data_IF_788117005406
#
_entry.id   IF_788117005406
#
_cell.length_a   1.000
_cell.length_b   1.000
_cell.length_c   1.000
_cell.angle_alpha   90.00
_cell.angle_beta   90.00
_cell.angle_gamma   90.00
#
_symmetry.space_group_name_H-M   'P 1'
#
loop_
_entity.id
_entity.type
_entity.pdbx_description
1 polymer ?
#
# COMPACT_ATOMS: atom_id res chain seq x y z
N UNK A 1 2.15 11.78 -7.27
CA UNK A 1 2.61 10.82 -6.55
C UNK A 1 3.36 11.39 -5.50
N UNK A 2 4.48 12.56 -5.85
CA UNK A 2 5.64 13.17 -5.43
C UNK A 2 4.70 13.49 -4.01
N UNK A 3 3.92 14.06 -3.63
CA UNK A 3 3.22 14.91 -2.75
C UNK A 3 3.00 13.34 -1.28
N UNK A 4 2.50 12.25 -2.38
CA UNK A 4 1.90 10.68 -1.43
C UNK A 4 3.35 10.22 -0.77
N UNK A 5 4.41 10.32 -1.61
CA UNK A 5 5.50 9.55 -1.65
C UNK A 5 6.11 10.44 0.10
N UNK A 6 5.93 11.55 -0.02
CA UNK A 6 6.47 12.38 0.99
C UNK A 6 6.26 12.59 2.49
N UNK A 7 4.34 11.71 2.19
CA UNK A 7 3.77 11.64 3.43
C UNK A 7 4.12 10.33 3.96
N UNK A 8 4.37 9.01 3.04
CA UNK A 8 4.10 7.49 2.83
C UNK A 8 5.26 7.37 4.46
N UNK A 9 4.49 6.57 5.31
CA UNK A 9 5.65 5.96 6.02
C UNK A 9 6.88 5.02 5.57
N UNK A 10 7.64 5.20 6.33
CA UNK A 10 9.24 4.13 6.00
C UNK A 10 8.66 2.72 5.23
N UNK A 11 7.56 2.34 6.46
CA UNK A 11 7.34 0.70 6.17
C UNK A 11 6.89 0.87 4.67
N UNK A 12 6.06 1.44 4.55
CA UNK A 12 5.67 1.35 2.92
C UNK A 12 6.24 1.96 1.60
N UNK A 13 7.09 2.87 1.80
CA UNK A 13 8.20 3.25 0.97
C UNK A 13 9.15 2.12 0.79
N UNK A 14 9.68 1.29 2.07
CA UNK A 14 10.39 -0.42 2.11
C UNK A 14 9.74 -1.25 1.05
N UNK A 15 8.28 -1.71 1.05
CA UNK A 15 7.87 -2.66 0.39
C UNK A 15 7.47 -2.07 -0.66
N UNK A 16 7.06 -0.75 -1.03
CA UNK A 16 7.33 -0.50 -3.03
C UNK A 16 8.55 -0.89 -3.30
N UNK A 17 9.45 -0.72 -2.86
CA UNK A 17 11.08 -0.79 -3.19
C UNK A 17 11.38 -2.26 -3.33
N UNK A 18 10.81 -3.22 -2.32
CA UNK A 18 11.04 -4.83 -2.43
C UNK A 18 10.15 -4.99 -3.67
N UNK A 19 8.98 -4.63 -3.75
CA UNK A 19 7.89 -4.97 -4.94
C UNK A 19 8.41 -4.76 -6.30
N UNK A 20 9.09 -3.89 -5.95
CA UNK A 20 9.85 -3.19 -7.48
C UNK A 20 10.76 -4.20 -7.83
N UNK A 21 11.96 -4.14 -6.89
CA UNK A 21 12.62 -5.43 -7.00
C UNK A 21 12.08 -7.01 -7.46
N UNK A 22 11.41 -7.39 -6.63
CA UNK A 22 10.82 -8.60 -7.51
C UNK A 22 10.32 -8.54 -8.02
N UNK A 23 9.87 -7.58 -9.16
CA UNK A 23 9.37 -7.26 -10.57
C UNK A 23 9.83 -6.82 -11.12
N UNK A 24 11.38 -7.06 -11.08
CA UNK A 24 12.36 -6.20 -11.75
C UNK A 24 11.82 -4.97 -12.52
N UNK A 25 11.88 -3.88 -11.84
CA UNK A 25 10.95 -2.82 -12.25
C UNK A 25 12.74 -2.37 -12.75
N UNK A 26 12.44 -1.33 -13.59
CA UNK A 26 13.70 -0.35 -13.91
C UNK A 26 13.34 0.76 -13.80
N UNK A 27 13.82 1.90 -13.02
CA UNK A 27 13.59 3.62 -13.38
C UNK A 27 14.47 4.33 -14.30
N UNK A 28 14.05 5.36 -14.30
CA UNK A 28 15.40 6.29 -15.32
C UNK A 28 16.65 6.10 -14.84
N UNK A 29 17.10 5.43 -13.41
CA UNK A 29 18.34 5.31 -12.92
C UNK A 29 18.49 3.92 -13.16
N UNK A 30 17.70 2.59 -13.97
CA UNK A 30 17.96 1.17 -13.40
C UNK A 30 17.26 1.06 -12.43
N UNK A 31 17.89 -0.27 -12.37
CA UNK A 31 17.38 -0.80 -11.15
C UNK A 31 17.84 -0.49 -9.68
N UNK A 32 17.55 -0.84 -8.42
CA UNK A 32 17.82 -0.45 -7.50
C UNK A 32 19.29 -0.21 -6.81
N UNK A 33 19.93 -1.45 -7.49
CA UNK A 33 21.27 -1.56 -7.22
C UNK A 33 22.02 -0.50 -7.96
N UNK A 34 21.83 -0.72 -9.47
CA UNK A 34 22.35 0.38 -10.08
C UNK A 34 22.31 1.97 -9.58
N UNK A 35 20.99 2.42 -9.29
CA UNK A 35 20.58 4.01 -8.48
C UNK A 35 21.38 3.77 -7.24
N UNK A 36 21.50 2.83 -6.44
CA UNK A 36 22.66 3.03 -5.50
C UNK A 36 23.79 3.24 -5.64
N UNK A 37 24.57 2.72 -6.60
CA UNK A 37 25.91 2.71 -6.98
C UNK A 37 25.83 4.27 -7.62
N UNK A 38 24.96 5.04 -7.92
CA UNK A 38 25.30 6.38 -8.33
C UNK A 38 24.92 7.35 -7.23
N UNK A 39 23.67 7.16 -6.64
CA UNK A 39 23.43 7.85 -5.31
C UNK A 39 23.82 8.20 -4.26
N UNK A 40 24.73 6.81 -3.63
CA UNK A 40 25.61 6.64 -2.77
C UNK A 40 26.61 6.28 -3.10
N UNK A 41 27.63 6.98 -3.40
CA UNK A 41 29.21 6.69 -3.46
C UNK A 41 29.54 5.89 -2.32
N UNK A 42 29.47 6.45 -1.18
CA UNK A 42 30.25 5.86 0.08
C UNK A 42 29.88 4.12 0.08
N UNK A 43 28.71 3.81 0.25
CA UNK A 43 27.91 2.50 0.44
C UNK A 43 27.61 1.64 -0.62
N UNK A 44 27.61 2.65 -2.00
CA UNK A 44 26.95 1.71 -2.86
C UNK A 44 25.85 1.09 -3.16
N UNK A 45 26.04 -0.08 -3.97
CA UNK A 45 25.39 -1.13 -3.79
C UNK A 45 25.51 -2.30 -2.22
N UNK A 46 26.42 -2.69 -1.72
CA UNK A 46 27.06 -3.26 -0.84
C UNK A 46 25.85 -3.05 0.44
N UNK A 47 24.64 -2.01 0.63
CA UNK A 47 23.72 -2.27 1.40
C UNK A 47 22.85 -2.30 0.43
N UNK A 48 22.22 -3.20 -0.08
CA UNK A 48 21.21 -3.00 -0.82
C UNK A 48 19.68 -3.53 -0.20
N UNK A 49 19.62 -3.73 0.77
CA UNK A 49 18.30 -3.66 1.76
C UNK A 49 17.75 -2.89 1.62
N UNK A 50 17.07 -1.90 1.11
CA UNK A 50 16.20 -1.07 1.83
C UNK A 50 15.49 -0.40 3.19
N UNK A 51 15.44 -1.93 4.07
CA UNK A 51 14.69 -1.25 5.30
C UNK A 51 16.03 -0.53 5.95
N UNK A 52 16.98 -0.91 5.41
CA UNK A 52 18.68 0.00 6.01
C UNK A 52 19.08 1.07 5.27
N UNK A 53 17.99 1.64 4.38
CA UNK A 53 18.19 2.96 3.70
C UNK A 53 17.59 4.05 4.53
N UNK A 54 17.64 5.50 3.89
CA UNK A 54 17.65 6.39 4.93
C UNK A 54 16.18 6.52 3.56
N UNK A 55 14.63 7.39 4.09
CA UNK A 55 13.81 7.72 4.17
C UNK A 55 13.54 8.24 2.07
N UNK A 56 14.45 9.13 2.07
CA UNK A 56 14.83 10.36 1.63
C UNK A 56 15.69 9.21 0.26
N UNK A 57 16.33 7.96 0.64
CA UNK A 57 16.99 7.17 -0.31
C UNK A 57 15.57 6.64 -1.23
N UNK A 58 15.02 6.03 -0.73
CA UNK A 58 13.57 5.41 -0.65
C UNK A 58 13.33 6.27 -1.70
N UNK A 59 12.50 7.47 -1.44
CA UNK A 59 11.90 8.55 -1.75
C UNK A 59 12.44 8.89 -3.52
N UNK A 60 13.55 9.42 -3.60
CA UNK A 60 14.42 9.31 -4.50
C UNK A 60 14.54 8.46 -5.85
N UNK A 61 14.49 7.12 -5.31
CA UNK A 61 14.53 6.02 -6.31
C UNK A 61 12.63 5.73 -6.48
N UNK A 62 12.23 5.74 -5.83
CA UNK A 62 10.47 5.77 -6.47
C UNK A 62 10.27 6.94 -7.40
N UNK A 63 10.99 8.36 -7.38
CA UNK A 63 10.79 9.16 -8.16
C UNK A 63 11.18 9.17 -9.32
N UNK A 64 12.16 7.82 -9.48
CA UNK A 64 13.59 7.78 -10.73
C UNK A 64 12.37 6.96 -11.61
N UNK A 65 10.82 6.26 -11.12
CA UNK A 65 9.72 5.69 -12.03
C UNK A 65 8.75 6.89 -12.71
N UNK A 66 8.92 7.12 -14.18
CA UNK A 66 8.05 8.36 -15.02
C UNK A 66 7.34 7.77 -15.69
N UNK A 67 7.34 6.19 -15.92
CA UNK A 67 6.27 5.60 -16.66
C UNK A 67 5.22 5.70 -16.17
N UNK A 68 3.88 5.60 -16.76
CA UNK A 68 2.35 5.63 -16.02
C UNK A 68 1.91 4.74 -15.95
N UNK A 69 2.39 3.42 -16.27
CA UNK A 69 1.89 2.15 -16.06
C UNK A 69 2.64 1.96 -14.42
N UNK A 70 3.78 2.01 -14.45
CA UNK A 70 4.36 1.66 -13.47
C UNK A 70 4.16 2.91 -11.87
N UNK A 71 3.75 4.40 -12.38
CA UNK A 71 3.38 5.13 -11.29
C UNK A 71 1.99 4.47 -11.03
N UNK A 72 0.75 4.07 -11.35
CA UNK A 72 -0.31 3.74 -11.49
C UNK A 72 -0.73 2.35 -10.90
N UNK A 73 0.86 1.33 -11.18
CA UNK A 73 1.33 -0.10 -9.90
C UNK A 73 1.49 0.76 -8.10
N UNK A 74 2.27 1.91 -8.29
CA UNK A 74 2.86 2.22 -7.18
C UNK A 74 1.60 2.82 -6.23
N UNK A 75 0.77 3.43 -6.99
CA UNK A 75 -0.71 3.75 -6.58
C UNK A 75 -1.47 3.23 -5.83
N UNK A 76 -1.91 1.82 -6.56
CA UNK A 76 -2.22 0.78 -6.16
C UNK A 76 -2.12 -0.20 -4.79
N UNK A 77 -0.83 -0.23 -4.92
CA UNK A 77 0.40 -0.69 -3.69
C UNK A 77 -0.43 0.29 -2.26
N UNK A 78 0.28 1.43 -2.51
CA UNK A 78 0.02 2.68 -1.54
C UNK A 78 -1.67 2.87 -0.87
N UNK A 79 -2.73 2.50 -1.71
CA UNK A 79 -4.32 2.63 -1.64
C UNK A 79 -4.39 1.09 -0.95
N UNK A 80 -4.11 -0.17 -1.56
CA UNK A 80 -3.91 -1.23 -0.56
C UNK A 80 -3.29 -0.98 0.89
N UNK A 81 -2.61 -0.40 1.15
CA UNK A 81 -2.04 -0.25 2.57
C UNK A 81 -2.77 0.59 2.97
N UNK A 82 -3.70 1.86 2.88
CA UNK A 82 -3.96 2.22 3.45
C UNK A 82 -5.66 2.04 4.10
N UNK A 83 -5.91 0.80 2.54
CA UNK A 83 -7.34 0.11 3.32
C UNK A 83 -7.29 -0.80 4.28
N UNK A 84 -5.54 -1.58 4.35
CA UNK A 84 -5.26 -2.70 5.13
C UNK A 84 -5.83 -1.35 6.66
N UNK A 85 -4.92 -0.64 6.89
CA UNK A 85 -4.63 0.33 8.13
C UNK A 85 -6.20 0.49 8.50
N UNK A 86 -7.08 0.98 7.30
CA UNK A 86 -8.43 1.72 7.69
C UNK A 86 -9.75 0.45 8.39
N UNK A 87 -9.33 -1.11 7.79
CA UNK A 87 -9.64 -2.08 8.28
C UNK A 87 -9.00 -2.48 9.92
N UNK A 88 -7.66 -2.45 10.10
CA UNK A 88 -7.51 -2.93 11.46
C UNK A 88 -7.77 -1.50 12.28
N UNK A 89 -7.89 -0.49 12.20
CA UNK A 89 -8.51 0.54 12.39
C UNK A 89 -10.14 -0.08 12.91
N UNK A 90 -10.64 -0.16 12.12
CA UNK A 90 -11.92 -0.64 12.41
C UNK A 90 -12.45 -1.47 12.97
N UNK A 91 -11.53 -2.78 13.31
CA UNK A 91 -11.65 -3.53 14.14
C UNK A 91 -11.24 -3.45 15.39
N UNK A 92 -10.55 -2.53 15.79
CA UNK A 92 -10.08 -1.85 17.11
C UNK A 92 -11.06 -1.16 17.25
N UNK A 93 -12.02 -0.35 17.15
CA UNK A 93 -13.24 0.30 17.17
C UNK A 93 -14.09 -0.33 17.89
N UNK A 94 -14.11 -0.87 18.68
CA UNK A 94 -15.72 -1.54 19.27
C UNK A 94 -16.38 -0.42 20.34
N UNK A 95 -17.51 0.46 19.15
CA UNK A 95 -18.38 1.16 19.85
C UNK A 95 -19.25 0.77 20.05
N UNK A 96 -20.16 0.99 20.89
CA UNK A 96 -21.90 0.71 21.46
C UNK A 96 -22.39 1.52 20.58
N UNK A 97 -21.64 2.43 19.97
CA UNK A 97 -23.14 2.68 18.92
C UNK A 97 -22.20 2.84 17.21
N UNK A 98 -22.01 1.24 17.21
CA UNK A 98 -21.89 1.11 15.61
C UNK A 98 -23.10 0.40 15.11
N UNK A 99 -23.11 0.45 13.98
CA UNK A 99 -24.86 0.38 12.85
C UNK A 99 -24.01 -1.15 12.85
N UNK A 100 -25.54 -1.60 12.78
CA UNK A 100 -25.48 -3.34 12.25
C UNK A 100 -25.14 -3.88 11.33
N UNK A 101 -24.75 -2.85 10.40
CA UNK A 101 -23.58 -3.88 8.87
C UNK A 101 -22.18 -3.52 9.28
N UNK A 102 -22.10 -2.38 10.29
CA UNK A 102 -20.54 -2.03 10.87
C UNK A 102 -20.24 -3.47 11.71
N UNK A 103 -20.87 -3.78 12.45
CA UNK A 103 -21.10 -4.70 13.53
C UNK A 103 -21.07 -5.95 12.45
N UNK A 104 -21.45 -6.55 11.58
CA UNK A 104 -21.85 -7.65 10.68
C UNK A 104 -20.12 -7.64 10.00
N UNK A 105 -19.44 -6.59 9.71
CA UNK A 105 -17.98 -6.50 9.24
C UNK A 105 -17.00 -6.49 9.73
N UNK A 106 -17.25 -6.29 10.84
CA UNK A 106 -16.39 -6.48 12.20
C UNK A 106 -15.96 -8.09 12.44
N UNK A 107 -17.44 -8.67 12.61
CA UNK A 107 -17.42 -10.37 13.19
C UNK A 107 -17.17 -10.98 12.31
N UNK A 108 -17.04 -10.43 10.99
CA UNK A 108 -16.51 -11.26 9.89
C UNK A 108 -15.07 -11.17 9.60
N UNK A 109 -14.64 -9.72 10.12
CA UNK A 109 -13.25 -9.91 10.29
C UNK A 109 -12.51 -10.19 10.89
N UNK A 110 -13.13 -10.54 11.94
CA UNK A 110 -12.48 -11.05 13.53
C UNK A 110 -12.68 -12.59 13.62
N UNK A 111 -13.38 -13.30 12.53
CA UNK A 111 -13.51 -14.56 12.03
C UNK A 111 -11.84 -15.10 11.87
N UNK A 112 -11.86 -16.68 12.78
CA UNK A 112 -10.33 -17.01 12.37
C UNK A 112 -9.85 -17.61 11.12
N UNK A 113 -11.31 -17.75 10.26
CA UNK A 113 -11.21 -17.88 8.95
C UNK A 113 -10.99 -17.67 8.18
N UNK A 114 -11.60 -15.99 8.49
CA UNK A 114 -11.27 -14.86 7.30
C UNK A 114 -9.73 -14.58 6.61
N UNK A 115 -9.36 -14.82 7.35
CA UNK A 115 -7.79 -14.29 6.78
C UNK A 115 -7.21 -15.59 5.73
N UNK A 116 -7.61 -16.71 6.40
CA UNK A 116 -7.25 -17.84 5.61
C UNK A 116 -7.40 -18.07 4.71
N UNK A 117 -9.41 -17.62 4.19
CA UNK A 117 -9.74 -17.79 3.08
C UNK A 117 -10.24 -16.81 1.90
N UNK A 118 -9.75 -15.63 2.74
CA UNK A 118 -9.79 -14.48 1.88
C UNK A 118 -8.29 -13.56 1.77
N UNK A 119 -7.07 -14.40 2.62
CA UNK A 119 -5.75 -13.69 2.18
C UNK A 119 -5.43 -14.11 0.83
N UNK A 120 -5.37 -12.97 -0.25
CA UNK A 120 -5.14 -12.72 -1.49
C UNK A 120 -3.97 -12.12 -1.83
N UNK A 121 -3.14 -12.85 -2.72
CA UNK A 121 -1.81 -12.50 -2.63
C UNK A 121 -1.66 -11.30 -3.14
N UNK A 122 -1.22 -10.07 -3.07
CA UNK A 122 -0.99 -8.19 -3.29
C UNK A 122 -0.05 -8.17 -4.45
N UNK A 123 0.63 -9.30 -4.83
CA UNK A 123 1.64 -9.30 -5.81
C UNK A 123 1.61 -9.57 -6.83
N UNK A 124 1.04 -10.37 -7.56
CA UNK A 124 1.04 -10.95 -8.58
C UNK A 124 -0.44 -10.24 -9.28
N UNK A 125 -0.42 -10.14 -10.38
CA UNK A 125 -1.06 -9.13 -11.28
C UNK A 125 -2.89 -8.89 -10.64
N UNK A 126 -2.79 -8.68 -10.15
CA UNK A 126 -4.23 -9.00 -9.12
C UNK A 126 -5.04 -8.09 -8.05
N UNK A 127 -5.57 -7.01 -9.32
CA UNK A 127 -6.49 -6.26 -8.49
C UNK A 127 -6.79 -6.68 -7.00
N UNK A 128 -5.97 -5.02 -5.94
CA UNK A 128 -6.38 -5.30 -4.88
C UNK A 128 -7.64 -5.60 -4.14
N UNK A 129 -8.22 -7.19 -3.88
CA UNK A 129 -9.35 -7.26 -3.33
C UNK A 129 -10.31 -6.53 -2.55
N UNK A 130 -9.20 -6.44 -1.58
CA UNK A 130 -9.92 -5.02 -0.60
C UNK A 130 -10.37 -3.69 -1.55
N UNK A 131 -10.03 -3.27 -2.12
CA UNK A 131 -10.36 -2.01 -3.36
C UNK A 131 -11.84 -2.63 -4.26
N UNK A 132 -11.80 -4.17 -3.77
CA UNK A 132 -14.17 -4.52 -4.56
C UNK A 132 -14.48 -4.22 -3.69
N UNK A 133 -14.50 -5.15 -2.77
CA UNK A 133 -15.42 -5.48 -1.15
C UNK A 133 -14.88 -3.97 -0.57
N UNK A 134 -14.64 -3.29 0.21
CA UNK A 134 -14.20 -2.16 0.80
C UNK A 134 -14.92 -0.92 -0.23
N UNK A 135 -14.72 -0.65 -1.57
CA UNK A 135 -15.07 0.21 -2.38
C UNK A 135 -17.17 -0.17 -2.60
N UNK A 136 -17.41 -1.19 -3.25
CA UNK A 136 -18.58 -1.69 -2.91
C UNK A 136 -19.61 -1.02 -1.74
N UNK A 137 -18.65 -1.59 -0.49
CA UNK A 137 -19.05 -1.27 0.77
C UNK A 137 -19.21 0.33 1.09
N UNK A 138 -18.22 0.79 0.66
CA UNK A 138 -17.63 2.36 1.08
C UNK A 138 -18.41 3.05 0.16
N UNK A 139 -18.94 3.04 -1.22
CA UNK A 139 -19.38 3.66 -1.67
C UNK A 139 -20.80 3.63 -1.72
N UNK A 140 -21.33 2.53 -0.88
CA UNK A 140 -22.51 2.37 -0.92
C UNK A 140 -22.90 3.08 0.66
N UNK A 141 -21.75 3.28 1.26
CA UNK A 141 -21.73 3.85 2.48
C UNK A 141 -21.96 5.78 2.58
N UNK A 142 -21.08 6.07 1.53
CA UNK A 142 -20.92 7.31 1.27
C UNK A 142 -22.11 8.28 1.08
N UNK A 143 -22.85 7.86 0.24
CA UNK A 143 -24.09 7.67 -0.14
C UNK A 143 -25.33 7.56 0.44
N UNK A 144 -25.53 7.54 1.63
CA UNK A 144 -26.43 7.14 2.74
C UNK A 144 -26.19 8.15 3.81
N UNK A 145 -25.36 8.61 3.77
CA UNK A 145 -24.89 10.13 4.78
C UNK A 145 -25.20 11.59 4.03
N UNK A 146 -25.27 11.50 2.66
CA UNK A 146 -25.86 12.60 1.95
C UNK A 146 -26.95 12.65 1.49
N UNK A 147 -28.07 11.68 2.31
CA UNK A 147 -29.48 11.72 1.88
C UNK A 147 -30.52 12.13 3.09
N UNK A 148 -29.71 12.73 4.63
CA UNK A 148 -30.91 13.14 5.37
C UNK A 148 -29.98 14.71 6.04
N UNK A 149 -30.70 14.93 5.17
CA UNK A 149 -30.96 16.45 5.62
C UNK A 149 -32.26 17.24 4.67
#
# INVERSE_FOLDING_TARGET
>A
MDEKLADARKEVLVELVKIAQKRRMLGSKGNWKEFLNIYDKKFGSCLSDPSRRSTDALVAFLKTFTEPDDLKFFDKVMQCHSNRDASEQFNKKSSDTESPEQKLVRLTLEHPQYPLQYSLPSHEEVRCPFTLLFRFLWNYYLHLDAGLS
#
